data_IF_160184883296
#
_entry.id   IF_160184883296
#
_cell.length_a   1.000
_cell.length_b   1.000
_cell.length_c   1.000
_cell.angle_alpha   90.00
_cell.angle_beta   90.00
_cell.angle_gamma   90.00
#
_symmetry.space_group_name_H-M   'P 1'
#
loop_
_entity.id
_entity.type
_entity.pdbx_description
1 polymer ?
#
# COMPACT_ATOMS: atom_id res chain seq x y z
N UNK A 1 -8.09 -25.22 -8.02
CA UNK A 1 -7.81 -23.50 -8.19
C UNK A 1 -8.24 -22.38 -7.63
N UNK A 2 -8.29 -21.83 -6.68
CA UNK A 2 -9.11 -20.66 -5.87
C UNK A 2 -9.07 -19.64 -6.90
N UNK A 3 -10.58 -19.48 -7.45
CA UNK A 3 -10.63 -18.31 -7.37
C UNK A 3 -10.47 -17.00 -6.79
N UNK A 4 -9.61 -16.28 -6.89
CA UNK A 4 -8.91 -15.19 -6.03
C UNK A 4 -10.75 -14.43 -6.17
N UNK A 5 -11.27 -14.05 -5.41
CA UNK A 5 -12.58 -12.99 -5.13
C UNK A 5 -11.59 -11.63 -5.42
N UNK A 6 -13.12 -10.72 -5.42
CA UNK A 6 -12.81 -9.38 -6.29
C UNK A 6 -12.10 -8.95 -4.93
N UNK A 7 -11.45 -7.87 -5.27
CA UNK A 7 -10.65 -7.08 -3.89
C UNK A 7 -12.08 -6.19 -3.10
N UNK A 8 -11.18 -5.69 -1.56
CA UNK A 8 -12.05 -5.45 -0.61
C UNK A 8 -11.61 -3.40 -1.60
N UNK A 9 -13.03 -2.82 -1.46
CA UNK A 9 -13.07 -1.39 -1.24
C UNK A 9 -12.66 -0.69 0.03
N UNK A 10 -12.24 0.66 -0.26
CA UNK A 10 -12.36 1.46 0.85
C UNK A 10 -13.31 1.40 1.36
N UNK A 11 -14.58 1.82 0.91
CA UNK A 11 -15.85 2.24 1.47
C UNK A 11 -16.66 0.93 1.79
N UNK A 12 -16.54 -0.90 1.12
CA UNK A 12 -16.59 -1.63 2.01
C UNK A 12 -16.16 -2.07 3.34
N UNK A 13 -15.00 -1.94 3.36
CA UNK A 13 -13.75 -1.72 4.81
C UNK A 13 -14.29 -1.06 5.91
N UNK A 14 -14.95 0.29 5.39
CA UNK A 14 -15.52 1.62 6.30
C UNK A 14 -16.91 0.78 6.97
N UNK A 15 -17.66 0.27 5.81
CA UNK A 15 -19.12 -0.12 6.27
C UNK A 15 -19.11 -1.26 7.01
N UNK A 16 -17.69 -2.28 6.82
CA UNK A 16 -17.61 -3.00 7.94
C UNK A 16 -17.18 -2.66 9.06
N UNK A 17 -16.64 -1.96 9.25
CA UNK A 17 -16.01 -1.30 10.36
C UNK A 17 -17.08 -0.46 11.09
N UNK A 18 -17.71 -0.18 10.51
CA UNK A 18 -18.97 0.57 11.40
C UNK A 18 -19.90 -0.43 11.63
N UNK A 19 -20.40 -1.29 10.70
CA UNK A 19 -21.21 -2.81 11.14
C UNK A 19 -21.28 -3.05 12.04
N UNK A 20 -19.46 -3.45 12.23
CA UNK A 20 -19.00 -3.79 13.99
C UNK A 20 -18.84 -2.93 14.85
N UNK A 21 -18.67 -1.55 14.69
CA UNK A 21 -19.04 -0.80 15.89
C UNK A 21 -20.57 -0.28 16.34
N UNK A 22 -21.15 -1.29 15.75
CA UNK A 22 -22.75 -1.28 16.07
C UNK A 22 -22.82 -2.75 16.77
N UNK A 23 -22.11 -3.19 17.03
CA UNK A 23 -21.96 -4.68 17.42
C UNK A 23 -22.75 -5.71 16.75
N UNK A 24 -22.17 -5.70 15.25
CA UNK A 24 -23.27 -7.45 14.54
C UNK A 24 -21.73 -8.14 14.93
N UNK A 25 -21.95 -9.24 14.54
CA UNK A 25 -21.03 -10.44 14.33
C UNK A 25 -20.50 -10.20 12.93
N UNK A 26 -19.20 -10.96 13.32
CA UNK A 26 -18.33 -10.73 11.95
C UNK A 26 -19.17 -11.89 10.95
N UNK A 27 -19.93 -12.82 11.19
CA UNK A 27 -20.81 -13.73 10.08
C UNK A 27 -22.03 -12.90 9.71
N UNK A 28 -22.35 -12.00 10.56
CA UNK A 28 -23.56 -11.17 9.58
C UNK A 28 -23.25 -9.61 8.87
N UNK A 29 -21.84 -9.75 9.17
CA UNK A 29 -21.14 -8.31 8.52
C UNK A 29 -20.61 -8.85 7.18
N UNK A 30 -20.05 -9.97 7.33
CA UNK A 30 -19.39 -10.75 5.93
C UNK A 30 -20.90 -10.96 5.36
N UNK A 31 -21.62 -11.68 5.39
CA UNK A 31 -22.77 -12.02 4.81
C UNK A 31 -23.57 -10.94 4.22
N UNK A 32 -23.95 -9.87 5.15
CA UNK A 32 -24.42 -8.35 4.51
C UNK A 32 -23.31 -7.70 3.09
N UNK A 33 -22.13 -8.19 3.31
CA UNK A 33 -21.13 -7.61 2.04
C UNK A 33 -20.73 -8.36 0.91
N UNK A 34 -21.52 -9.92 1.36
CA UNK A 34 -21.11 -11.03 0.03
C UNK A 34 -19.76 -11.36 0.24
N UNK A 35 -18.96 -11.31 1.17
CA UNK A 35 -17.26 -11.67 1.32
C UNK A 35 -16.97 -13.10 2.63
N UNK A 36 -15.75 -13.54 2.41
CA UNK A 36 -15.62 -14.73 3.43
C UNK A 36 -15.05 -13.85 4.81
N UNK A 37 -15.73 -14.94 5.35
CA UNK A 37 -15.80 -14.23 6.94
C UNK A 37 -14.57 -13.85 7.53
N UNK A 38 -13.44 -14.99 7.34
CA UNK A 38 -12.03 -14.97 7.12
C UNK A 38 -10.99 -14.35 6.58
N UNK A 39 -11.44 -14.14 5.40
CA UNK A 39 -10.47 -12.92 4.33
C UNK A 39 -11.08 -11.35 4.98
N UNK A 40 -12.55 -11.46 5.02
CA UNK A 40 -13.15 -9.55 5.93
C UNK A 40 -12.30 -9.34 7.66
N UNK A 41 -12.62 -10.27 8.08
CA UNK A 41 -11.87 -10.30 9.68
C UNK A 41 -10.17 -9.83 9.49
N UNK A 42 -9.50 -10.34 8.69
CA UNK A 42 -7.82 -10.23 8.61
C UNK A 42 -7.71 -8.53 7.29
N UNK A 43 -8.94 -8.58 6.37
CA UNK A 43 -8.54 -7.05 5.59
C UNK A 43 -8.74 -6.29 6.45
N UNK A 44 -10.08 -6.27 7.37
CA UNK A 44 -10.40 -5.22 8.34
C UNK A 44 -9.15 -4.85 9.70
N UNK A 45 -8.80 -6.14 9.82
CA UNK A 45 -7.68 -5.74 10.66
C UNK A 45 -6.38 -5.01 10.23
N UNK A 46 -6.26 -5.60 8.86
CA UNK A 46 -5.28 -4.31 8.56
C UNK A 46 -5.38 -2.87 8.11
N UNK A 47 -6.88 -2.82 7.82
CA UNK A 47 -7.23 -1.69 7.66
C UNK A 47 -7.23 -0.73 8.59
N UNK A 48 -7.57 -1.10 9.78
CA UNK A 48 -7.82 -0.34 10.99
C UNK A 48 -6.25 -0.03 11.51
N UNK A 49 -5.13 -0.92 11.15
CA UNK A 49 -3.47 -0.52 11.38
C UNK A 49 -3.03 0.35 10.46
N UNK A 50 -4.29 1.02 9.80
CA UNK A 50 -3.41 1.15 8.38
C UNK A 50 -2.44 0.74 7.04
N UNK A 51 -2.19 -0.60 7.57
CA UNK A 51 -1.92 -1.60 6.39
C UNK A 51 -2.50 -2.28 5.22
N UNK A 52 -4.22 -2.01 5.18
CA UNK A 52 -4.80 -2.47 4.13
C UNK A 52 -4.88 -0.73 3.08
N UNK A 53 -3.60 -0.50 2.14
CA UNK A 53 -3.75 0.04 1.28
C UNK A 53 -4.86 -0.17 0.20
N UNK A 54 -5.95 0.57 0.65
CA UNK A 54 -7.46 0.14 0.23
C UNK A 54 -7.56 0.45 -1.68
N UNK A 55 -6.46 -0.07 -2.24
CA UNK A 55 -6.54 -0.15 -3.71
C UNK A 55 -5.22 -0.62 -4.62
N UNK A 56 -5.28 -1.18 -5.10
CA UNK A 56 -4.04 -2.12 -6.16
C UNK A 56 -3.63 -0.59 -6.72
N UNK A 57 -4.96 0.19 -7.30
CA UNK A 57 -4.74 1.63 -8.04
C UNK A 57 -4.15 2.68 -6.65
N UNK A 58 -4.32 2.93 -5.89
CA UNK A 58 -3.62 3.31 -4.58
C UNK A 58 -1.50 2.75 -4.50
N UNK A 59 -1.74 1.43 -4.70
CA UNK A 59 -0.42 0.84 -4.89
C UNK A 59 -0.07 1.26 -6.11
N UNK A 60 -0.56 1.25 -6.97
CA UNK A 60 0.25 1.51 -8.68
C UNK A 60 0.57 3.35 -8.52
N UNK A 61 -0.71 3.85 -8.13
CA UNK A 61 -0.25 5.62 -7.75
C UNK A 61 0.97 5.94 -6.84
N UNK A 62 1.13 4.84 -6.00
CA UNK A 62 2.05 5.08 -5.04
C UNK A 62 3.39 4.64 -5.59
N UNK A 63 3.48 3.63 -6.50
CA UNK A 63 4.00 2.87 -7.23
C UNK A 63 4.72 3.87 -8.19
N UNK A 64 3.73 4.42 -8.88
CA UNK A 64 4.34 5.36 -10.16
C UNK A 64 4.90 6.62 -9.51
N UNK A 65 4.59 7.29 -8.28
CA UNK A 65 5.44 8.73 -7.56
C UNK A 65 6.26 7.96 -7.07
N UNK A 66 6.63 7.14 -6.70
CA UNK A 66 7.94 6.69 -5.96
C UNK A 66 8.69 6.49 -7.08
N UNK A 67 8.82 5.48 -8.45
CA UNK A 67 9.55 5.24 -9.40
C UNK A 67 9.79 6.86 -10.08
N UNK A 68 8.68 7.90 -10.56
CA UNK A 68 8.75 9.27 -10.86
C UNK A 68 10.04 9.86 -10.02
N UNK A 69 9.66 10.02 -8.79
CA UNK A 69 10.44 11.04 -7.94
C UNK A 69 11.88 9.97 -7.95
N UNK A 70 12.47 9.11 -7.67
CA UNK A 70 13.63 8.35 -7.99
C UNK A 70 14.34 8.23 -9.08
N UNK A 71 13.24 9.03 -10.44
CA UNK A 71 14.05 9.41 -11.59
C UNK A 71 14.14 10.55 -11.71
N UNK A 72 13.53 11.41 -10.98
CA UNK A 72 13.97 12.47 -10.42
C UNK A 72 15.52 12.89 -9.65
N UNK A 73 15.41 11.94 -9.36
CA UNK A 73 17.18 11.96 -8.82
C UNK A 73 17.01 11.90 -7.43
N UNK A 74 15.77 11.95 -6.78
CA UNK A 74 15.11 12.13 -5.63
C UNK A 74 15.95 10.97 -4.30
N UNK A 75 16.00 11.19 -3.20
CA UNK A 75 16.50 10.36 -2.35
C UNK A 75 15.26 9.96 -1.08
N UNK A 76 15.58 8.40 -1.07
CA UNK A 76 14.45 7.57 -0.57
C UNK A 76 14.05 8.66 0.53
N UNK A 77 14.51 9.59 1.52
CA UNK A 77 14.48 10.13 2.66
C UNK A 77 13.54 11.18 2.09
N UNK A 78 13.57 12.10 0.91
CA UNK A 78 13.39 12.88 0.38
C UNK A 78 11.97 13.04 0.11
N UNK A 79 11.46 11.53 -0.65
CA UNK A 79 10.79 11.12 -0.77
C UNK A 79 9.79 11.27 0.13
N UNK A 80 9.99 10.07 1.31
CA UNK A 80 9.62 10.00 2.33
C UNK A 80 9.00 11.13 3.24
N UNK A 81 10.43 12.34 3.25
CA UNK A 81 9.44 13.30 3.80
C UNK A 81 8.62 14.21 3.24
N UNK A 82 8.63 14.12 1.58
CA UNK A 82 7.21 14.94 1.22
C UNK A 82 5.97 13.79 1.29
N UNK A 83 6.04 13.33 1.00
CA UNK A 83 4.90 12.14 1.28
C UNK A 83 4.41 12.29 2.41
N UNK A 84 5.03 12.47 3.69
CA UNK A 84 4.80 12.28 4.90
C UNK A 84 4.87 10.81 5.47
N UNK A 85 5.42 9.72 4.65
CA UNK A 85 5.58 8.57 5.01
C UNK A 85 6.91 8.34 5.86
N UNK A 86 6.85 6.78 6.34
CA UNK A 86 8.19 6.57 7.06
C UNK A 86 9.06 6.21 6.11
N UNK A 87 10.49 6.45 6.25
CA UNK A 87 11.54 6.28 5.49
C UNK A 87 12.13 4.25 5.66
N UNK A 88 11.62 4.02 6.45
CA UNK A 88 12.22 2.41 6.59
C UNK A 88 11.02 1.95 5.87
N UNK A 89 10.02 2.01 5.77
CA UNK A 89 8.39 1.36 4.85
C UNK A 89 8.65 1.75 3.59
N UNK A 90 9.07 2.96 3.06
CA UNK A 90 9.66 3.46 1.92
C UNK A 90 10.62 2.72 1.17
N UNK A 91 12.07 2.26 2.03
CA UNK A 91 13.11 1.61 1.65
C UNK A 91 12.72 -0.08 1.34
N UNK A 92 11.98 -0.50 2.61
CA UNK A 92 11.55 -1.65 2.33
C UNK A 92 11.13 -1.72 1.22
N UNK A 93 9.54 -1.04 0.57
CA UNK A 93 9.01 -1.05 -0.73
C UNK A 93 9.50 -0.64 -1.52
N UNK A 94 10.72 0.24 -1.98
CA UNK A 94 11.84 0.49 -3.01
C UNK A 94 12.38 -0.95 -3.51
N UNK A 95 13.56 -1.76 -2.19
CA UNK A 95 13.81 -3.18 -2.19
C UNK A 95 12.71 -3.98 -2.80
N UNK A 96 10.95 -4.33 -2.65
CA UNK A 96 10.41 -5.52 -3.29
C UNK A 96 10.49 -4.95 -4.10
N UNK A 97 10.23 -3.70 -4.65
CA UNK A 97 9.84 -2.77 -6.14
C UNK A 97 11.34 -3.36 -7.23
N UNK A 98 11.92 -3.52 -6.24
CA UNK A 98 13.58 -3.91 -7.46
C UNK A 98 14.38 -2.71 -7.64
N UNK A 99 13.95 -1.58 -7.05
CA UNK A 99 14.82 -0.33 -7.29
C UNK A 99 16.04 -0.05 -6.16
N UNK A 100 16.46 -1.75 -5.85
CA UNK A 100 17.30 -1.39 -4.64
C UNK A 100 18.93 -1.59 -5.35
N UNK A 101 19.07 -1.99 -6.53
CA UNK A 101 20.34 -2.37 -6.93
C UNK A 101 21.57 -1.61 -7.53
N UNK A 102 20.44 -1.56 -8.70
CA UNK A 102 21.23 -0.68 -10.02
C UNK A 102 20.50 0.65 -10.48
N UNK A 103 19.42 0.96 -9.62
CA UNK A 103 18.64 2.41 -9.61
C UNK A 103 19.80 3.19 -8.46
N UNK A 104 20.47 2.81 -7.70
CA UNK A 104 21.70 2.98 -6.48
C UNK A 104 22.85 3.18 -7.37
N UNK A 105 23.17 3.44 -8.47
CA UNK A 105 24.34 3.08 -9.15
C UNK A 105 24.10 4.30 -10.43
N UNK A 106 22.96 4.23 -11.12
CA UNK A 106 22.41 5.23 -12.09
C UNK A 106 22.50 6.68 -11.57
N UNK A 107 21.91 6.79 -9.80
CA UNK A 107 21.86 7.83 -9.53
C UNK A 107 23.31 8.74 -9.20
N UNK A 108 24.42 6.86 -9.16
CA UNK A 108 25.57 7.95 -8.67
C UNK A 108 25.94 8.14 -9.71
N UNK A 109 26.08 7.77 -11.31
CA UNK A 109 26.66 8.05 -12.32
C UNK A 109 26.29 9.44 -12.94
N UNK A 110 24.53 9.64 -12.51
CA UNK A 110 24.43 10.98 -12.79
C UNK A 110 24.98 11.95 -11.94
N UNK A 111 24.87 11.97 -10.84
CA UNK A 111 25.51 13.16 -9.87
C UNK A 111 26.99 13.35 -10.07
N UNK A 112 27.94 12.07 -10.80
CA UNK A 112 29.40 12.31 -11.02
C UNK A 112 29.55 13.24 -12.88
N UNK A 113 28.21 13.02 -13.31
CA UNK A 113 28.33 13.64 -14.34
C UNK A 113 28.17 15.70 -14.58
N UNK A 114 27.41 15.44 -13.46
CA UNK A 114 26.97 16.87 -13.46
C UNK A 114 27.73 17.87 -12.64
N UNK A 115 29.02 17.38 -11.96
CA UNK A 115 29.47 18.23 -11.19
C UNK A 115 31.01 17.94 -11.81
#
# INVERSE_FOLDING_TARGET
>A
MTQRGPLYTPEELERAVLMKAKGMRWKEVAEALGRPVESLKMTVSRYRRGFVSTTRLRWREERALIEREVWAGKRPCQIAREQGWNPTNLSDRMIRMGLDLEVRNEIYDHIKRAA
#
